data_IF_473168028918
#
_entry.id   IF_473168028918
#
_cell.length_a   1.000
_cell.length_b   1.000
_cell.length_c   1.000
_cell.angle_alpha   90.00
_cell.angle_beta   90.00
_cell.angle_gamma   90.00
#
_symmetry.space_group_name_H-M   'P 1'
#
loop_
_entity.id
_entity.type
_entity.pdbx_description
1 polymer ?
#
# COMPACT_ATOMS: atom_id res chain seq x y z
N UNK A 1 43.39 -11.73 -45.69
CA UNK A 1 42.57 -10.77 -45.27
C UNK A 1 42.69 -10.83 -43.70
N UNK A 2 43.16 -9.80 -42.98
CA UNK A 2 43.41 -9.70 -41.61
C UNK A 2 41.90 -9.04 -41.32
N UNK A 3 41.59 -9.28 -40.29
CA UNK A 3 39.48 -9.38 -39.75
C UNK A 3 40.29 -8.38 -38.51
N UNK A 4 40.02 -6.71 -38.84
CA UNK A 4 40.54 -5.92 -37.69
C UNK A 4 38.74 -6.30 -36.90
N UNK A 5 38.91 -6.32 -35.23
CA UNK A 5 38.06 -6.02 -34.62
C UNK A 5 37.94 -4.89 -34.30
N UNK A 6 36.70 -3.83 -34.44
CA UNK A 6 36.46 -2.93 -33.81
C UNK A 6 35.79 -3.29 -32.35
N UNK A 7 36.87 -2.41 -30.95
CA UNK A 7 35.95 -2.68 -29.93
C UNK A 7 35.00 -1.27 -30.03
N UNK A 8 34.11 -1.57 -29.56
CA UNK A 8 32.68 -0.72 -29.46
C UNK A 8 33.12 -0.49 -28.05
N UNK A 9 33.14 1.18 -27.73
CA UNK A 9 32.82 1.57 -26.71
C UNK A 9 32.14 1.27 -25.72
N UNK A 10 32.39 0.74 -24.05
CA UNK A 10 31.67 0.23 -23.23
C UNK A 10 30.36 1.98 -22.96
N UNK A 11 29.24 1.82 -22.77
CA UNK A 11 28.12 2.58 -22.64
C UNK A 11 28.51 3.06 -21.10
N UNK A 12 28.89 4.07 -20.87
CA UNK A 12 29.25 4.40 -19.50
C UNK A 12 27.81 4.08 -19.00
N UNK A 13 27.80 3.40 -17.78
CA UNK A 13 26.50 3.80 -16.95
C UNK A 13 26.44 4.79 -16.15
N UNK A 14 25.53 5.86 -16.46
CA UNK A 14 24.86 6.98 -15.76
C UNK A 14 24.56 6.37 -14.07
N UNK A 15 25.56 7.18 -13.56
CA UNK A 15 25.56 7.64 -11.93
C UNK A 15 23.84 7.41 -11.24
N UNK A 16 23.33 6.58 -10.64
CA UNK A 16 21.95 6.93 -10.14
C UNK A 16 22.42 9.05 -9.22
N UNK A 17 21.27 9.04 -9.43
CA UNK A 17 21.18 10.87 -8.73
C UNK A 17 21.66 10.57 -7.75
N UNK A 18 22.80 11.52 -7.04
CA UNK A 18 22.96 11.82 -6.23
C UNK A 18 21.69 11.73 -5.19
N UNK A 19 21.60 10.92 -3.90
CA UNK A 19 20.64 11.18 -2.76
C UNK A 19 20.75 12.56 -1.84
N UNK A 20 20.41 13.21 -2.25
CA UNK A 20 20.06 14.69 -1.44
C UNK A 20 18.97 13.90 -0.13
N UNK A 21 20.14 14.52 0.93
CA UNK A 21 19.50 14.12 2.38
C UNK A 21 18.88 15.56 2.59
N UNK A 22 17.34 15.62 2.77
CA UNK A 22 17.03 16.86 3.52
C UNK A 22 16.59 16.76 4.77
N UNK A 23 17.18 17.41 5.78
CA UNK A 23 16.98 17.84 7.12
C UNK A 23 16.45 18.72 7.47
N UNK A 24 14.95 18.34 8.16
CA UNK A 24 14.64 19.67 8.68
C UNK A 24 13.47 19.34 9.04
N UNK A 25 12.08 20.08 9.47
CA UNK A 25 11.23 20.12 10.15
C UNK A 25 10.23 19.86 9.78
N UNK A 26 9.12 19.56 9.29
CA UNK A 26 7.38 19.38 8.42
C UNK A 26 6.90 20.29 9.30
N UNK A 27 6.30 20.91 8.68
CA UNK A 27 5.94 22.56 9.15
C UNK A 27 4.19 22.26 8.98
N UNK A 28 3.95 21.83 7.78
CA UNK A 28 2.45 22.10 7.43
C UNK A 28 2.47 20.14 6.03
N UNK A 29 1.50 19.33 6.33
CA UNK A 29 1.22 18.94 5.30
C UNK A 29 -0.23 18.90 4.36
N UNK A 30 -0.42 19.19 3.13
CA UNK A 30 -1.55 19.20 2.62
C UNK A 30 -1.48 17.62 1.80
N UNK A 31 -2.54 16.96 1.80
CA UNK A 31 -2.93 15.50 0.54
C UNK A 31 -4.15 16.33 -0.36
N UNK A 32 -4.05 15.58 -1.42
CA UNK A 32 -5.15 16.02 -2.31
C UNK A 32 -5.32 14.30 -3.21
N UNK A 33 -6.13 14.55 -4.04
CA UNK A 33 -6.38 13.33 -5.12
C UNK A 33 -5.60 14.33 -6.26
N UNK A 34 -5.08 13.02 -7.28
CA UNK A 34 -4.56 13.78 -8.54
C UNK A 34 -5.79 13.66 -9.40
N UNK A 35 -5.62 14.90 -10.11
CA UNK A 35 -6.71 15.49 -10.95
C UNK A 35 -7.46 14.01 -12.07
N UNK A 36 -7.37 12.75 -12.33
CA UNK A 36 -7.85 11.68 -12.62
C UNK A 36 -8.63 10.93 -11.24
N UNK A 37 -8.33 11.37 -9.93
CA UNK A 37 -8.68 10.69 -9.08
C UNK A 37 -7.92 9.32 -8.43
N UNK A 38 -6.82 8.68 -9.57
CA UNK A 38 -6.63 7.50 -9.31
C UNK A 38 -5.79 7.70 -8.20
N UNK A 39 -5.39 8.89 -7.00
CA UNK A 39 -4.11 8.38 -6.29
C UNK A 39 -4.09 9.69 -5.14
N UNK A 40 -4.01 9.76 -4.01
CA UNK A 40 -3.34 10.48 -2.87
C UNK A 40 -1.90 11.16 -3.38
N UNK A 41 -1.96 12.11 -3.44
CA UNK A 41 -0.35 12.63 -3.33
C UNK A 41 -0.56 13.73 -1.54
N UNK A 42 0.80 13.72 -1.16
CA UNK A 42 1.13 14.65 0.17
C UNK A 42 2.22 15.73 -0.20
N UNK A 43 1.89 16.36 0.02
CA UNK A 43 2.85 17.78 -0.14
C UNK A 43 2.98 18.02 1.02
N UNK A 44 4.35 18.04 1.42
CA UNK A 44 4.46 18.58 3.03
C UNK A 44 5.83 19.58 2.69
N UNK A 45 5.40 20.63 3.49
CA UNK A 45 6.54 22.20 3.83
C UNK A 45 7.45 21.33 4.87
N UNK A 46 8.56 21.42 4.41
CA UNK A 46 9.77 21.15 5.38
C UNK A 46 10.63 22.27 5.49
N UNK A 47 10.85 22.35 6.48
CA UNK A 47 11.91 24.17 7.01
C UNK A 47 13.02 23.45 7.14
N UNK A 48 14.34 23.78 6.56
CA UNK A 48 15.34 23.51 6.29
C UNK A 48 16.62 24.08 6.87
N UNK A 49 17.75 24.17 7.04
CA UNK A 49 18.68 25.32 7.23
C UNK A 49 19.04 26.45 5.86
N UNK A 50 18.55 25.42 4.97
CA UNK A 50 18.76 26.63 3.42
C UNK A 50 17.47 27.10 3.06
N UNK A 51 16.67 26.92 3.91
CA UNK A 51 15.13 27.44 3.72
C UNK A 51 13.77 26.70 3.45
N UNK A 52 13.14 27.00 3.28
CA UNK A 52 11.86 25.89 2.85
C UNK A 52 11.70 25.34 1.84
N UNK A 53 11.35 23.93 1.88
CA UNK A 53 11.34 22.89 0.55
C UNK A 53 9.87 22.58 0.75
N UNK A 54 9.20 21.92 -0.58
CA UNK A 54 8.09 21.24 -0.41
C UNK A 54 8.35 19.85 -1.12
N UNK A 55 8.31 18.39 -0.02
CA UNK A 55 8.66 17.50 -0.98
C UNK A 55 7.08 16.80 -0.75
N UNK A 56 7.46 16.02 -1.68
CA UNK A 56 5.84 15.64 -2.25
C UNK A 56 5.95 13.70 -2.30
N UNK A 57 4.55 13.44 -1.61
CA UNK A 57 4.74 11.68 -1.69
C UNK A 57 3.35 11.28 -2.33
N UNK A 58 3.44 9.68 -2.58
CA UNK A 58 2.94 9.30 -2.99
C UNK A 58 2.08 8.59 -1.55
N UNK A 59 0.40 8.84 -1.50
CA UNK A 59 0.04 8.05 -0.14
C UNK A 59 -0.73 9.64 0.72
N UNK A 60 -1.48 9.40 1.75
CA UNK A 60 -1.65 10.78 2.52
C UNK A 60 -2.87 10.36 2.80
N UNK A 61 -4.29 11.34 3.16
CA UNK A 61 -5.61 11.23 3.61
C UNK A 61 -6.33 12.21 3.72
N UNK A 62 -7.46 12.30 2.28
CA UNK A 62 -8.34 13.24 2.00
C UNK A 62 -9.61 13.03 1.70
N UNK A 63 -10.67 13.41 2.40
CA UNK A 63 -12.28 13.29 2.52
C UNK A 63 -12.67 11.91 2.94
N UNK A 64 -11.86 11.79 3.96
CA UNK A 64 -12.36 10.69 4.91
C UNK A 64 -11.41 9.17 4.06
N UNK A 65 -10.52 9.56 3.26
CA UNK A 65 -10.17 8.19 2.31
C UNK A 65 -8.27 8.23 2.44
N UNK A 66 -7.90 7.11 3.10
CA UNK A 66 -6.66 7.00 3.47
C UNK A 66 -6.11 6.19 2.07
N UNK A 67 -4.69 6.60 1.87
CA UNK A 67 -3.91 5.59 0.68
C UNK A 67 -2.43 5.52 1.23
N UNK A 68 -1.50 4.11 1.00
CA UNK A 68 -0.62 3.87 2.27
C UNK A 68 0.28 2.72 0.57
N UNK A 69 1.49 2.68 0.67
CA UNK A 69 2.23 1.84 0.09
C UNK A 69 3.27 1.23 0.88
N UNK A 70 3.22 -0.05 0.85
CA UNK A 70 3.95 -1.24 1.49
C UNK A 70 5.03 -1.90 0.78
N UNK A 71 5.81 -2.01 1.04
CA UNK A 71 7.25 -1.18 2.02
C UNK A 71 7.07 0.36 1.39
N UNK A 72 6.86 1.54 2.17
CA UNK A 72 6.76 2.54 1.80
C UNK A 72 7.34 3.31 2.76
N UNK A 73 7.64 4.71 2.67
CA UNK A 73 8.17 5.80 3.63
C UNK A 73 6.96 6.33 3.83
N UNK A 74 7.28 6.96 5.65
CA UNK A 74 6.29 7.05 6.85
C UNK A 74 5.61 8.69 6.15
N UNK A 75 4.32 8.61 6.04
CA UNK A 75 3.49 9.80 5.43
C UNK A 75 3.88 11.03 6.30
N UNK A 76 4.55 12.25 5.55
CA UNK A 76 5.07 12.90 6.46
C UNK A 76 3.60 13.76 6.76
N UNK A 77 3.72 14.27 8.60
CA UNK A 77 2.95 15.11 8.91
C UNK A 77 3.51 15.73 10.02
N UNK A 78 2.94 17.06 10.05
CA UNK A 78 3.78 18.07 11.41
C UNK A 78 3.97 18.10 12.36
N UNK A 79 5.24 18.47 12.73
CA UNK A 79 5.96 18.29 13.72
C UNK A 79 7.07 17.40 13.73
N UNK A 80 7.14 15.96 12.27
CA UNK A 80 7.92 15.69 12.44
C UNK A 80 9.14 16.10 11.72
N UNK A 81 10.45 16.03 12.79
CA UNK A 81 12.11 16.14 12.05
C UNK A 81 12.35 14.53 11.59
N UNK A 82 12.74 15.54 10.03
CA UNK A 82 13.20 14.35 8.96
C UNK A 82 14.61 14.54 8.93
N UNK A 83 15.37 13.55 9.11
CA UNK A 83 16.66 13.23 9.13
C UNK A 83 17.09 11.89 8.40
N UNK A 84 17.82 11.52 7.60
CA UNK A 84 18.44 9.93 7.20
C UNK A 84 19.36 9.82 6.86
N UNK A 85 20.51 9.95 7.88
CA UNK A 85 21.02 8.48 7.95
C UNK A 85 22.41 8.22 9.24
N UNK A 86 22.70 7.16 9.51
CA UNK A 86 23.35 7.19 11.15
C UNK A 86 25.05 7.35 11.13
N UNK A 87 25.49 6.97 12.22
CA UNK A 87 27.03 7.95 12.28
C UNK A 87 27.88 6.66 12.36
N UNK A 88 29.68 6.84 11.85
CA UNK A 88 30.84 6.63 12.66
C UNK A 88 31.21 7.21 14.29
N UNK A 89 31.91 6.03 14.91
CA UNK A 89 32.53 5.65 16.01
C UNK A 89 33.64 5.13 15.52
N UNK A 90 34.46 5.29 17.06
CA UNK A 90 36.20 4.70 16.91
C UNK A 90 36.50 4.34 17.69
N UNK A 91 36.82 2.72 17.75
CA UNK A 91 37.38 2.02 19.23
C UNK A 91 38.59 2.33 19.48
N UNK A 92 39.28 2.26 20.62
CA UNK A 92 40.66 2.85 21.30
C UNK A 92 42.03 1.75 20.62
N UNK A 93 41.24 1.81 19.40
CA UNK A 93 42.74 1.36 18.38
C UNK A 93 42.50 1.76 17.38
N UNK A 94 41.57 3.14 17.49
CA UNK A 94 41.52 3.55 15.82
C UNK A 94 41.18 2.76 14.70
N UNK A 95 40.05 2.24 14.72
CA UNK A 95 39.26 1.47 13.87
C UNK A 95 37.93 2.48 13.38
N UNK A 96 37.18 2.85 12.51
CA UNK A 96 36.14 3.38 12.31
C UNK A 96 34.79 2.59 12.22
N UNK A 97 33.79 2.24 13.30
CA UNK A 97 32.88 1.45 13.01
C UNK A 97 31.18 2.41 13.21
N UNK A 98 29.91 1.83 12.82
CA UNK A 98 28.99 2.84 12.44
C UNK A 98 27.69 1.92 13.91
N UNK A 99 27.55 3.13 15.11
CA UNK A 99 26.99 2.96 16.24
C UNK A 99 25.36 2.89 16.10
N UNK A 100 24.68 2.27 17.04
CA UNK A 100 23.29 2.44 17.15
C UNK A 100 22.74 2.29 18.95
N UNK A 101 22.45 3.24 19.16
CA UNK A 101 22.46 3.55 20.62
C UNK A 101 21.15 2.76 21.89
N UNK A 102 21.16 1.91 21.58
CA UNK A 102 19.58 1.10 22.45
C UNK A 102 18.43 1.15 22.39
N UNK A 103 17.32 0.03 22.43
CA UNK A 103 17.29 -0.88 23.85
C UNK A 103 17.54 -2.30 23.36
N UNK A 104 17.76 -3.48 23.97
CA UNK A 104 17.57 -4.85 24.02
C UNK A 104 16.30 -5.26 24.50
N UNK A 105 15.59 -6.30 24.19
CA UNK A 105 14.40 -7.26 24.97
C UNK A 105 15.09 -8.96 24.72
N UNK A 106 14.68 -9.61 25.52
CA UNK A 106 15.42 -11.20 26.04
C UNK A 106 14.45 -12.38 25.30
N UNK A 107 12.97 -11.79 24.92
CA UNK A 107 12.85 -12.86 24.26
C UNK A 107 10.99 -12.19 23.94
N UNK A 108 10.29 -12.48 23.13
CA UNK A 108 9.08 -12.53 22.59
C UNK A 108 7.95 -13.30 22.29
N UNK A 109 6.77 -12.74 23.02
CA UNK A 109 5.64 -13.86 22.17
C UNK A 109 5.37 -13.99 20.80
N UNK A 110 5.15 -14.42 20.38
CA UNK A 110 4.28 -14.66 19.08
C UNK A 110 3.29 -13.79 19.04
N UNK A 111 3.73 -12.86 17.22
CA UNK A 111 2.52 -12.10 17.26
C UNK A 111 2.62 -11.57 15.93
N UNK A 112 1.67 -11.36 15.11
CA UNK A 112 1.67 -10.54 14.00
C UNK A 112 1.66 -8.66 14.08
N UNK A 113 1.65 -7.85 13.37
CA UNK A 113 1.73 -6.89 12.93
C UNK A 113 0.04 -6.19 12.02
N UNK A 114 -0.22 -5.76 12.16
CA UNK A 114 -1.62 -5.23 11.12
C UNK A 114 -1.44 -3.83 10.68
N UNK A 115 -1.68 -3.51 9.34
CA UNK A 115 -0.96 -2.26 8.76
C UNK A 115 -2.29 -1.37 9.34
N UNK A 116 -1.61 0.12 9.16
CA UNK A 116 -2.17 0.97 9.82
C UNK A 116 -1.09 1.58 10.68
N UNK A 117 -1.80 2.22 12.13
CA UNK A 117 -2.79 2.87 12.11
C UNK A 117 -3.46 3.60 11.36
N UNK A 118 -4.93 3.70 11.19
CA UNK A 118 -5.72 4.97 10.42
C UNK A 118 -5.35 6.21 11.41
N UNK A 119 -6.14 6.95 11.41
CA UNK A 119 -6.09 8.90 12.76
C UNK A 119 -6.15 8.29 13.79
N UNK A 120 -7.63 7.53 13.36
CA UNK A 120 -8.62 7.09 15.01
C UNK A 120 -7.40 5.77 15.56
N UNK A 121 -6.97 5.32 15.13
CA UNK A 121 -5.90 3.85 15.46
C UNK A 121 -6.62 2.71 15.39
N UNK A 122 -7.32 2.69 13.93
CA UNK A 122 -7.97 1.14 14.01
C UNK A 122 -6.91 0.87 12.81
N UNK A 123 -6.31 -0.40 12.97
CA UNK A 123 -6.04 -1.18 11.61
C UNK A 123 -6.96 -1.34 10.52
N UNK A 124 -5.91 -1.86 9.52
CA UNK A 124 -6.83 -2.04 8.17
C UNK A 124 -7.60 -3.73 8.14
N UNK A 125 -8.90 -3.59 7.91
CA UNK A 125 -9.01 -4.59 7.51
C UNK A 125 -10.09 -4.77 6.38
N UNK A 126 -10.55 -6.07 5.48
CA UNK A 126 -11.52 -6.07 4.47
C UNK A 126 -13.19 -6.48 5.17
N UNK A 127 -13.92 -5.48 4.26
CA UNK A 127 -15.66 -6.15 5.18
C UNK A 127 -16.15 -7.49 4.17
N UNK A 128 -15.48 -7.74 3.17
CA UNK A 128 -16.28 -8.70 2.60
C UNK A 128 -15.07 -10.29 3.25
N UNK A 129 -16.34 -11.40 2.98
CA UNK A 129 -15.78 -12.40 2.96
C UNK A 129 -14.76 -13.12 2.52
N UNK A 130 -14.28 -11.68 0.69
CA UNK A 130 -13.47 -12.16 0.16
C UNK A 130 -12.57 -11.37 -0.08
N UNK A 131 -11.41 -11.33 -0.87
CA UNK A 131 -10.55 -10.28 -1.92
C UNK A 131 -10.54 -10.63 -3.37
N UNK A 132 -10.82 -10.04 -4.22
CA UNK A 132 -10.89 -10.42 -5.44
C UNK A 132 -10.00 -9.52 -5.76
N UNK A 133 -8.55 -10.75 -7.00
CA UNK A 133 -7.57 -10.04 -7.62
C UNK A 133 -7.43 -10.20 -9.17
N UNK A 134 -7.17 -9.49 -9.84
CA UNK A 134 -6.94 -9.15 -11.24
C UNK A 134 -5.54 -9.42 -11.24
N UNK A 135 -5.21 -9.62 -12.31
CA UNK A 135 -3.57 -9.92 -12.80
C UNK A 135 -3.56 -8.47 -14.38
N UNK A 136 -2.67 -7.78 -14.53
CA UNK A 136 -2.41 -7.06 -16.02
C UNK A 136 -2.10 -8.18 -16.76
N UNK A 137 -3.34 -8.02 -18.03
CA UNK A 137 -3.31 -8.74 -18.73
C UNK A 137 -1.86 -8.87 -19.47
N UNK A 138 -1.04 -7.24 -19.70
CA UNK A 138 0.25 -7.72 -20.17
C UNK A 138 1.48 -8.42 -19.98
N UNK A 139 1.08 -9.22 -18.00
CA UNK A 139 2.14 -10.36 -17.93
C UNK A 139 3.11 -9.43 -17.56
N UNK A 140 4.60 -10.71 -17.74
CA UNK A 140 5.31 -10.14 -17.68
C UNK A 140 6.11 -10.82 -18.61
N UNK A 141 7.57 -10.43 -19.39
CA UNK A 141 8.05 -11.19 -20.58
C UNK A 141 9.07 -11.32 -19.89
N UNK A 142 9.96 -11.87 -18.21
CA UNK A 142 10.82 -12.06 -17.77
C UNK A 142 10.59 -13.58 -17.75
N UNK A 143 9.43 -14.25 -17.48
CA UNK A 143 8.98 -15.35 -17.81
C UNK A 143 8.20 -16.17 -19.25
N UNK A 144 8.87 -17.33 -19.36
CA UNK A 144 8.36 -18.22 -20.48
C UNK A 144 6.71 -18.57 -20.49
N UNK A 145 6.16 -18.05 -21.95
CA UNK A 145 4.72 -17.57 -21.78
C UNK A 145 3.74 -16.89 -21.27
N UNK A 146 2.66 -17.39 -20.59
CA UNK A 146 2.26 -16.59 -19.32
C UNK A 146 1.88 -17.30 -18.02
N UNK A 147 2.94 -18.24 -17.74
CA UNK A 147 3.69 -18.64 -16.76
C UNK A 147 3.72 -18.15 -15.41
N UNK A 148 3.37 -16.92 -15.33
CA UNK A 148 3.25 -15.86 -14.11
C UNK A 148 1.47 -16.12 -13.43
N UNK A 149 1.10 -16.66 -14.36
CA UNK A 149 -0.74 -16.58 -14.05
C UNK A 149 -1.00 -18.07 -13.10
N UNK A 150 -0.28 -18.71 -13.53
CA UNK A 150 -0.29 -20.25 -13.20
C UNK A 150 0.65 -19.58 -11.24
N UNK A 151 1.72 -18.89 -11.67
CA UNK A 151 2.19 -18.56 -9.99
C UNK A 151 1.26 -17.45 -9.05
N UNK A 152 1.10 -16.79 -9.82
CA UNK A 152 -0.43 -15.82 -8.91
C UNK A 152 -1.47 -16.98 -8.34
N UNK A 153 -2.27 -17.93 -8.96
CA UNK A 153 -3.12 -18.56 -8.58
C UNK A 153 -2.45 -19.24 -7.36
N UNK A 154 -1.23 -20.15 -7.74
CA UNK A 154 -0.71 -20.94 -6.72
C UNK A 154 -0.52 -19.75 -5.30
N UNK A 155 -0.22 -18.84 -5.32
CA UNK A 155 0.54 -18.33 -4.36
C UNK A 155 -1.11 -17.97 -3.57
N UNK A 156 -2.39 -17.63 -4.06
CA UNK A 156 -3.43 -17.16 -4.13
C UNK A 156 -4.28 -18.72 -3.24
N UNK A 157 -4.11 -19.98 -3.78
CA UNK A 157 -4.17 -21.04 -3.34
C UNK A 157 -3.26 -21.06 -1.69
N UNK A 158 -2.17 -20.80 -1.55
CA UNK A 158 -1.25 -21.15 -0.15
C UNK A 158 -2.06 -20.51 0.65
N UNK A 159 -2.44 -18.94 0.39
CA UNK A 159 -3.14 -18.48 1.89
C UNK A 159 -4.36 -19.07 1.97
N UNK A 160 -5.06 -19.34 1.21
CA UNK A 160 -6.48 -20.25 1.26
C UNK A 160 -6.48 -21.49 1.86
N UNK A 161 -5.22 -22.40 1.45
CA UNK A 161 -5.50 -23.75 1.90
C UNK A 161 -4.66 -23.41 3.37
N UNK A 162 -3.25 -22.36 3.70
CA UNK A 162 -3.04 -22.78 4.94
C UNK A 162 -4.23 -21.68 6.50
N UNK A 163 -5.28 -20.84 5.69
CA UNK A 163 -6.19 -20.22 6.93
C UNK A 163 -7.42 -20.57 6.92
N UNK A 164 -7.50 -22.07 5.88
CA UNK A 164 -9.23 -22.71 5.42
C UNK A 164 -9.73 -23.17 6.93
N UNK A 165 -8.82 -23.36 8.21
CA UNK A 165 -9.61 -23.76 9.03
C UNK A 165 -9.86 -22.97 10.29
N UNK A 166 -9.19 -21.91 10.23
CA UNK A 166 -9.64 -20.57 11.39
C UNK A 166 -9.94 -19.16 10.71
N UNK A 167 -9.78 -18.95 9.05
CA UNK A 167 -10.44 -18.16 8.91
C UNK A 167 -11.56 -18.12 7.82
N UNK A 168 -12.47 -17.25 7.58
CA UNK A 168 -13.29 -17.18 6.75
C UNK A 168 -13.21 -16.55 5.35
N UNK A 169 -11.62 -16.01 5.18
CA UNK A 169 -11.24 -15.11 4.14
C UNK A 169 -10.78 -15.94 3.19
N UNK A 170 -11.34 -15.45 1.57
CA UNK A 170 -10.71 -16.20 0.66
C UNK A 170 -10.40 -15.30 -0.21
N UNK A 171 -9.20 -15.28 -1.38
CA UNK A 171 -8.46 -14.98 -1.93
C UNK A 171 -8.81 -15.28 -3.23
N UNK A 172 -9.60 -14.08 -3.97
CA UNK A 172 -10.35 -15.00 -5.59
C UNK A 172 -9.53 -14.53 -6.40
N UNK A 173 -9.03 -15.40 -7.05
CA UNK A 173 -8.63 -14.68 -8.89
C UNK A 173 -9.88 -14.63 -9.45
N UNK A 174 -9.70 -13.25 -10.08
CA UNK A 174 -10.87 -12.92 -11.31
C UNK A 174 -9.91 -13.04 -12.82
N UNK A 175 -8.91 -13.46 -13.00
CA UNK A 175 -8.43 -13.78 -14.17
C UNK A 175 -7.45 -12.30 -14.86
N UNK A 176 -7.15 -12.06 -15.91
CA UNK A 176 -6.62 -11.11 -16.97
C UNK A 176 -7.30 -9.68 -17.11
N UNK A 177 -7.25 -8.77 -17.13
CA UNK A 177 -7.30 -7.72 -17.75
C UNK A 177 -6.05 -5.88 -17.53
N UNK A 178 -6.26 -5.97 -18.66
CA UNK A 178 -4.86 -4.67 -19.40
C UNK A 178 -5.68 -3.45 -18.69
N UNK A 179 -4.84 -3.37 -17.45
CA UNK A 179 -5.77 -2.22 -16.69
C UNK A 179 -4.05 -0.98 -15.88
N UNK A 180 -4.26 -0.58 -15.49
CA UNK A 180 -3.14 0.18 -14.64
C UNK A 180 -3.17 0.63 -13.34
N UNK A 181 -2.70 0.74 -12.57
CA UNK A 181 -3.11 0.59 -11.13
C UNK A 181 -3.76 2.31 -10.23
N UNK A 182 -4.52 1.76 -9.89
CA UNK A 182 -5.23 3.09 -9.40
C UNK A 182 -6.74 2.49 -8.28
N UNK A 183 -6.95 4.11 -7.93
CA UNK A 183 -8.14 3.61 -6.77
C UNK A 183 -9.52 3.52 -7.82
N UNK A 184 -10.00 2.13 -8.84
CA UNK A 184 -10.76 2.02 -9.05
C UNK A 184 -11.85 0.68 -8.95
N UNK A 185 -11.20 0.26 -7.45
CA UNK A 185 -11.74 -0.87 -6.96
C UNK A 185 -11.62 -2.31 -7.52
N UNK A 186 -10.35 -2.29 -8.50
CA UNK A 186 -9.91 -3.74 -8.73
C UNK A 186 -8.43 -3.90 -8.26
N UNK A 187 -8.79 -4.92 -7.52
CA UNK A 187 -7.11 -5.27 -7.11
C UNK A 187 -6.35 -5.87 -8.08
N UNK A 188 -5.26 -4.77 -8.48
CA UNK A 188 -4.05 -5.44 -10.03
C UNK A 188 -3.20 -5.82 -9.35
N UNK A 189 -2.40 -6.91 -9.71
CA UNK A 189 -1.43 -7.41 -10.05
C UNK A 189 -0.48 -7.44 -11.31
N UNK A 190 0.56 -5.96 -11.30
CA UNK A 190 1.19 -5.24 -12.42
C UNK A 190 2.05 -5.75 -12.15
N UNK A 191 2.71 -6.08 -13.20
CA UNK A 191 4.16 -6.36 -13.69
C UNK A 191 4.81 -5.11 -13.95
N UNK A 192 5.87 -4.76 -13.56
CA UNK A 192 6.51 -3.42 -14.11
C UNK A 192 8.26 -3.72 -14.62
N UNK A 193 8.41 -3.82 -15.77
CA UNK A 193 9.68 -4.30 -16.62
C UNK A 193 10.55 -3.68 -17.01
N UNK A 194 9.85 -2.37 -17.54
CA UNK A 194 10.75 -1.45 -18.61
C UNK A 194 10.87 0.05 -17.09
N UNK A 195 10.00 0.00 -16.23
CA UNK A 195 9.88 1.24 -15.64
C UNK A 195 9.71 0.72 -13.81
N UNK A 196 10.36 1.36 -12.67
CA UNK A 196 9.76 0.78 -11.26
C UNK A 196 9.29 1.68 -11.21
N UNK A 197 8.41 2.41 -11.57
CA UNK A 197 7.40 3.65 -10.98
C UNK A 197 5.72 3.68 -11.65
N UNK A 198 5.01 4.15 -11.09
CA UNK A 198 3.70 4.67 -11.43
C UNK A 198 3.69 5.84 -13.04
N UNK A 199 3.39 5.51 -13.75
CA UNK A 199 3.56 6.84 -14.77
C UNK A 199 2.80 8.00 -14.45
N UNK A 200 3.53 9.08 -15.08
CA UNK A 200 2.99 10.25 -14.68
C UNK A 200 1.46 10.49 -15.54
N UNK A 201 0.45 10.84 -14.09
CA UNK A 201 -0.74 11.22 -14.70
C UNK A 201 -1.11 12.87 -14.52
N UNK A 202 -1.79 13.23 -15.60
CA UNK A 202 -2.40 14.86 -15.01
C UNK A 202 -1.33 15.46 -14.92
N UNK A 203 -1.39 16.17 -13.26
CA UNK A 203 -0.56 17.24 -12.61
C UNK A 203 0.46 16.29 -11.44
N UNK A 204 0.50 14.67 -11.43
CA UNK A 204 1.19 14.71 -10.53
C UNK A 204 2.50 13.63 -11.63
N UNK A 205 3.77 13.63 -11.53
CA UNK A 205 4.83 13.56 -12.17
C UNK A 205 4.87 11.66 -12.10
N UNK A 206 5.58 11.14 -12.95
CA UNK A 206 5.70 9.63 -12.36
C UNK A 206 6.49 9.52 -11.46
N UNK A 207 5.37 8.40 -10.62
CA UNK A 207 5.84 8.21 -8.98
C UNK A 207 7.36 7.08 -8.55
N UNK A 208 8.54 7.01 -8.84
CA UNK A 208 9.16 5.76 -8.70
C UNK A 208 9.62 5.30 -7.64
N UNK A 209 9.46 3.80 -7.20
CA UNK A 209 9.73 3.40 -5.77
C UNK A 209 11.34 2.81 -5.55
N UNK A 210 11.85 2.66 -4.51
CA UNK A 210 13.03 2.22 -4.09
C UNK A 210 13.33 1.27 -4.74
N UNK A 211 14.62 0.90 -5.37
CA UNK A 211 15.27 -0.02 -6.27
C UNK A 211 14.83 -1.33 -5.79
N UNK A 212 15.89 -1.20 -5.07
CA UNK A 212 15.73 -2.11 -3.72
C UNK A 212 14.39 -3.27 -3.32
N UNK A 213 13.10 -2.55 -3.73
CA UNK A 213 11.40 -3.67 -3.83
C UNK A 213 11.77 -4.37 -4.18
N UNK A 214 11.24 -5.62 -4.41
CA UNK A 214 11.14 -6.64 -5.13
C UNK A 214 9.30 -6.56 -5.77
N UNK A 215 8.70 -6.00 -4.71
CA UNK A 215 7.50 -6.12 -4.94
C UNK A 215 6.80 -4.89 -4.02
N UNK A 216 5.65 -3.89 -4.04
CA UNK A 216 5.00 -3.31 -3.49
C UNK A 216 3.63 -3.50 -3.50
N UNK A 217 2.62 -3.05 -2.34
CA UNK A 217 1.29 -3.57 -1.86
C UNK A 217 0.86 -1.79 -1.94
N UNK A 218 -0.10 -1.50 -2.39
CA UNK A 218 -0.55 -0.11 -2.21
C UNK A 218 -2.24 -0.36 -1.98
N UNK A 219 -2.31 0.08 -0.51
CA UNK A 219 -3.98 0.35 0.07
C UNK A 219 -4.72 1.40 -0.69
N UNK A 220 -5.94 1.56 -0.45
CA UNK A 220 -6.45 2.93 -0.30
C UNK A 220 -7.91 2.24 0.73
N UNK A 221 -7.96 3.47 1.98
CA UNK A 221 -8.67 2.57 3.01
C UNK A 221 -9.58 4.02 3.53
N UNK A 222 -10.73 3.37 4.40
CA UNK A 222 -11.18 4.80 4.28
C UNK A 222 -10.49 4.65 5.86
N UNK A 223 -10.59 6.37 5.70
CA UNK A 223 -9.80 7.11 7.50
C UNK A 223 -10.64 8.50 7.68
N UNK A 224 -11.56 7.47 8.63
CA UNK A 224 -12.61 8.49 9.22
C UNK A 224 -12.78 8.16 10.70
N UNK A 225 -12.55 8.68 11.75
CA UNK A 225 -12.74 8.63 12.78
C UNK A 225 -14.20 8.46 13.37
N UNK A 226 -15.40 9.25 12.57
CA UNK A 226 -16.54 9.07 12.65
C UNK A 226 -17.39 8.12 11.58
N UNK A 227 -16.58 7.63 11.29
CA UNK A 227 -17.15 6.28 10.36
C UNK A 227 -17.11 4.80 11.22
N UNK A 228 -18.01 4.20 11.14
CA UNK A 228 -17.91 2.29 11.51
C UNK A 228 -17.05 1.55 10.77
N UNK A 229 -17.11 2.14 9.72
CA UNK A 229 -16.14 1.54 8.68
C UNK A 229 -14.36 2.24 8.83
N UNK A 230 -14.19 2.91 9.81
CA UNK A 230 -12.36 3.64 9.77
C UNK A 230 -11.54 1.83 9.61
N UNK A 231 -10.79 2.14 8.65
CA UNK A 231 -9.41 1.04 8.12
C UNK A 231 -9.81 0.40 7.25
N UNK A 232 -10.73 0.17 6.57
CA UNK A 232 -11.92 -0.62 5.65
C UNK A 232 -10.88 -0.14 4.88
N UNK A 233 -10.65 -1.37 4.15
CA UNK A 233 -10.03 -1.61 2.39
C UNK A 233 -10.86 -0.96 1.46
N UNK A 234 -10.75 -0.51 0.50
CA UNK A 234 -11.48 -0.32 -0.87
C UNK A 234 -11.06 -0.47 -1.77
N UNK A 235 -9.84 -0.49 -2.12
CA UNK A 235 -9.14 -0.84 -2.71
C UNK A 235 -7.15 -1.42 -2.78
N UNK A 236 -6.94 -1.90 -3.34
CA UNK A 236 -5.58 -2.29 -3.01
C UNK A 236 -4.73 -3.35 -4.21
N UNK A 237 -3.77 -2.55 -5.09
CA UNK A 237 -2.87 -2.89 -5.62
C UNK A 237 -1.32 -3.93 -5.25
N UNK A 238 -1.00 -4.47 -6.10
CA UNK A 238 0.04 -5.20 -6.30
C UNK A 238 1.08 -4.65 -7.53
N UNK A 239 2.15 -4.29 -7.34
CA UNK A 239 3.20 -4.01 -8.03
C UNK A 239 4.39 -4.64 -7.75
N UNK A 240 5.11 -5.69 -9.20
CA UNK A 240 6.50 -6.41 -8.89
C UNK A 240 7.17 -5.78 -9.96
N UNK A 241 8.29 -5.71 -9.48
CA UNK A 241 9.89 -5.04 -9.93
C UNK A 241 10.20 -6.43 -10.69
N UNK A 242 9.91 -6.08 -12.25
CA UNK A 242 10.80 -6.53 -13.27
C UNK A 242 11.72 -5.92 -13.39
N UNK A 243 12.10 -3.92 -13.33
CA UNK A 243 12.85 -3.58 -13.69
C UNK A 243 14.65 -3.74 -12.91
N UNK A 244 15.07 -3.82 -12.01
CA UNK A 244 15.72 -4.16 -11.10
C UNK A 244 15.88 -6.01 -10.64
N UNK A 245 14.90 -6.79 -10.90
CA UNK A 245 15.28 -8.25 -10.83
C UNK A 245 14.62 -8.95 -11.78
N UNK A 246 15.64 -9.90 -11.35
CA UNK A 246 14.97 -11.03 -12.41
C UNK A 246 13.69 -12.06 -12.17
N UNK A 247 12.70 -11.68 -12.60
CA UNK A 247 11.45 -12.29 -12.39
C UNK A 247 11.28 -13.76 -12.39
N UNK A 248 11.50 -14.86 -11.29
CA UNK A 248 12.39 -16.25 -11.77
C UNK A 248 10.62 -17.30 -11.36
N UNK A 249 10.35 -17.99 -11.48
CA UNK A 249 9.99 -19.13 -11.40
C UNK A 249 10.66 -20.33 -10.92
N UNK A 250 10.86 -21.08 -9.64
CA UNK A 250 12.03 -22.06 -9.98
C UNK A 250 13.44 -21.52 -10.48
N UNK A 251 13.63 -20.65 -10.06
CA UNK A 251 15.11 -20.35 -10.55
C UNK A 251 15.02 -19.60 -12.02
N UNK A 252 14.34 -20.20 -12.69
CA UNK A 252 13.78 -19.73 -14.43
C UNK A 252 13.78 -18.30 -14.71
N UNK A 253 14.22 -17.63 -15.23
CA UNK A 253 14.06 -16.52 -16.12
C UNK A 253 14.37 -16.05 -16.73
N UNK A 254 13.93 -14.98 -17.85
CA UNK A 254 14.25 -14.55 -19.17
C UNK A 254 14.90 -13.25 -19.44
N UNK A 255 14.43 -13.19 -17.92
CA UNK A 255 14.98 -11.49 -17.44
C UNK A 255 16.78 -11.90 -17.27
N UNK A 256 17.27 -10.40 -17.15
CA UNK A 256 18.69 -10.68 -17.47
C UNK A 256 19.75 -9.81 -16.15
N UNK A 257 19.01 -9.10 -15.11
CA UNK A 257 18.80 -8.59 -14.02
C UNK A 257 19.74 -9.55 -13.10
N UNK A 258 21.19 -9.23 -12.48
CA UNK A 258 21.89 -10.54 -11.52
C UNK A 258 21.09 -10.89 -9.91
N UNK A 259 20.14 -10.51 -10.00
CA UNK A 259 19.06 -10.57 -8.72
C UNK A 259 17.82 -11.47 -8.89
N UNK A 260 17.86 -12.59 -9.01
CA UNK A 260 16.61 -13.34 -9.26
C UNK A 260 15.08 -12.82 -8.08
N UNK A 261 14.18 -12.34 -8.50
CA UNK A 261 13.30 -12.23 -7.38
C UNK A 261 12.25 -13.44 -8.23
N UNK A 262 12.02 -14.65 -6.82
CA UNK A 262 11.05 -15.51 -7.15
C UNK A 262 9.86 -15.34 -6.83
N UNK A 263 8.80 -15.17 -7.98
CA UNK A 263 7.41 -14.58 -7.89
C UNK A 263 6.78 -14.78 -6.89
N UNK A 264 6.75 -16.36 -6.75
CA UNK A 264 5.95 -16.94 -5.97
C UNK A 264 6.44 -16.73 -4.25
N UNK A 265 7.52 -16.25 -4.05
CA UNK A 265 8.62 -15.74 -2.83
C UNK A 265 7.85 -13.79 -2.50
N UNK A 266 8.39 -13.24 -3.49
CA UNK A 266 7.22 -11.64 -3.61
C UNK A 266 6.56 -11.61 -3.58
N UNK A 267 5.34 -12.31 -4.26
CA UNK A 267 3.69 -12.34 -4.67
C UNK A 267 2.98 -13.18 -3.71
N UNK A 268 3.13 -14.11 -2.93
CA UNK A 268 2.83 -14.08 -1.51
C UNK A 268 3.50 -13.35 -0.33
N UNK A 269 4.63 -12.61 0.00
CA UNK A 269 4.38 -11.70 1.20
C UNK A 269 3.51 -10.63 0.54
N UNK A 270 3.62 -10.03 -0.82
CA UNK A 270 2.19 -9.01 -0.81
C UNK A 270 1.22 -9.00 -1.17
N UNK A 271 0.38 -10.23 -0.81
CA UNK A 271 -0.43 -10.77 -0.84
C UNK A 271 -1.09 -10.91 0.86
N UNK A 272 0.21 -11.28 1.93
CA UNK A 272 0.16 -10.50 2.92
C UNK A 272 -0.11 -9.45 3.58
N UNK A 273 0.59 -8.42 2.68
CA UNK A 273 0.13 -6.69 3.23
C UNK A 273 -1.48 -6.52 2.12
N UNK A 274 -2.17 -7.69 1.62
CA UNK A 274 -3.63 -7.11 0.90
C UNK A 274 -4.31 -7.85 1.64
N UNK A 275 -4.00 -8.65 2.68
CA UNK A 275 -4.84 -9.00 4.01
C UNK A 275 -4.94 -8.14 5.28
N UNK A 276 -4.23 -7.20 5.13
CA UNK A 276 -3.56 -5.96 5.79
C UNK A 276 -2.70 -6.29 7.06
N UNK A 277 -1.43 -6.93 6.78
CA UNK A 277 -0.43 -7.63 7.53
C UNK A 277 0.74 -6.80 7.15
N UNK A 278 1.39 -6.06 8.10
CA UNK A 278 2.51 -5.25 8.06
C UNK A 278 3.68 -6.25 8.90
N UNK A 279 4.65 -5.95 8.21
CA UNK A 279 6.11 -6.27 8.35
C UNK A 279 6.15 -6.75 10.32
N UNK A 280 6.31 -7.72 10.26
CA UNK A 280 6.91 -8.47 12.02
C UNK A 280 7.91 -7.30 12.89
N UNK A 281 9.05 -6.40 11.82
CA UNK A 281 9.80 -5.87 12.20
C UNK A 281 9.85 -4.45 11.68
N UNK A 282 10.99 -3.42 12.26
CA UNK A 282 10.46 -2.27 11.28
C UNK A 282 12.09 -1.86 10.99
N UNK A 283 11.80 -1.52 9.46
CA UNK A 283 13.19 -1.73 8.74
C UNK A 283 13.63 0.09 9.46
N UNK A 284 14.96 0.52 8.70
CA UNK A 284 15.46 1.99 9.51
C UNK A 284 14.05 2.56 8.59
N UNK A 285 14.27 3.77 9.57
CA UNK A 285 13.26 4.88 9.17
C UNK A 285 11.65 4.62 8.92
N UNK A 286 10.68 3.59 9.36
CA UNK A 286 9.82 3.06 9.64
C UNK A 286 9.06 4.20 10.68
N UNK A 287 8.05 4.01 11.02
CA UNK A 287 7.12 4.60 12.13
C UNK A 287 7.83 3.67 13.42
N UNK A 288 7.48 3.74 14.44
CA UNK A 288 7.02 2.91 16.22
C UNK A 288 5.59 2.26 15.47
N UNK A 289 5.43 1.09 15.55
CA UNK A 289 4.58 -0.18 15.48
C UNK A 289 4.34 -0.43 16.76
N UNK A 290 3.28 -1.12 16.98
CA UNK A 290 3.11 -2.01 18.35
C UNK A 290 2.11 -3.77 17.27
N UNK A 291 2.35 -4.56 17.80
CA UNK A 291 2.07 -5.64 16.99
C UNK A 291 0.42 -6.00 17.53
N UNK A 292 -0.45 -6.73 17.27
CA UNK A 292 -1.66 -7.59 17.94
C UNK A 292 -2.25 -7.30 19.35
N UNK A 293 -0.71 -7.49 20.63
CA UNK A 293 -0.62 -7.44 21.77
C UNK A 293 -0.38 -6.30 22.55
N UNK A 294 -0.08 -4.86 21.24
CA UNK A 294 0.50 -3.62 21.76
C UNK A 294 1.39 -3.62 22.24
N UNK A 295 2.39 -4.35 21.81
CA UNK A 295 3.89 -4.14 22.15
C UNK A 295 4.94 -4.34 21.18
N UNK A 296 5.55 -3.16 21.28
CA UNK A 296 6.40 -2.83 20.88
C UNK A 296 7.42 -3.95 19.37
N UNK A 297 7.06 -3.01 18.14
CA UNK A 297 8.15 -3.89 16.89
C UNK A 297 9.22 -3.41 17.10
N UNK A 298 9.72 -4.86 16.62
CA UNK A 298 11.15 -4.53 17.23
C UNK A 298 12.04 -4.21 15.97
N UNK A 299 13.41 -3.28 15.52
CA UNK A 299 14.40 -3.29 14.77
C UNK A 299 14.65 -4.71 13.64
N UNK A 300 14.27 -5.01 12.84
CA UNK A 300 15.20 -6.09 11.63
C UNK A 300 16.46 -6.20 11.64
N UNK A 301 17.36 -4.91 11.76
CA UNK A 301 18.67 -4.94 12.15
C UNK A 301 19.40 -5.65 13.02
N UNK A 302 18.04 -5.84 14.65
CA UNK A 302 18.86 -6.30 15.47
C UNK A 302 18.36 -7.55 16.25
N UNK A 303 16.97 -7.68 15.04
CA UNK A 303 16.46 -9.08 16.08
C UNK A 303 17.10 -10.39 15.34
N UNK A 304 16.67 -11.23 15.73
CA UNK A 304 17.41 -12.75 15.56
C UNK A 304 16.26 -13.84 15.86
N UNK A 305 15.29 -13.31 16.23
CA UNK A 305 14.04 -14.56 16.50
C UNK A 305 13.75 -14.78 14.84
N UNK A 306 14.38 -16.54 15.05
CA UNK A 306 13.53 -17.31 14.04
C UNK A 306 11.90 -16.84 13.35
N UNK A 307 11.19 -16.47 14.29
CA UNK A 307 9.28 -16.13 13.94
C UNK A 307 9.48 -15.31 13.32
N UNK A 308 10.38 -13.97 13.45
CA UNK A 308 10.67 -12.92 12.20
C UNK A 308 11.10 -12.45 11.40
N UNK A 309 12.77 -13.23 11.32
CA UNK A 309 13.72 -13.13 10.42
C UNK A 309 13.01 -14.45 9.20
N UNK A 310 12.15 -15.45 9.46
CA UNK A 310 11.96 -16.40 8.54
C UNK A 310 10.49 -16.40 8.15
N UNK A 311 9.68 -15.59 8.65
CA UNK A 311 8.29 -15.28 8.50
C UNK A 311 7.97 -14.74 7.15
N UNK A 312 7.06 -14.96 6.32
CA UNK A 312 6.73 -14.65 5.38
C UNK A 312 6.61 -13.03 4.59
N UNK A 313 5.93 -12.34 6.11
CA UNK A 313 6.06 -11.23 5.81
C UNK A 313 7.73 -10.55 6.42
N UNK A 314 8.31 -10.86 6.85
CA UNK A 314 10.15 -10.48 6.69
C UNK A 314 10.15 -9.33 5.70
N UNK A 315 10.04 -8.17 6.14
CA UNK A 315 10.44 -7.02 4.97
C UNK A 315 11.91 -7.54 4.22
N UNK A 316 13.12 -8.13 4.53
CA UNK A 316 14.33 -8.22 3.62
C UNK A 316 13.73 -9.32 2.59
N UNK A 317 14.24 -10.05 1.76
CA UNK A 317 14.41 -11.13 1.39
C UNK A 317 15.99 -11.26 0.62
N UNK A 318 16.21 -12.27 0.15
CA UNK A 318 17.43 -12.22 -0.75
C UNK A 318 17.18 -12.88 -2.05
N UNK A 319 18.68 -12.78 -3.16
CA UNK A 319 18.24 -13.10 -4.17
C UNK A 319 17.99 -14.54 -4.60
N UNK A 320 16.49 -14.90 -5.16
CA UNK A 320 16.31 -16.05 -5.16
C UNK A 320 16.17 -16.99 -3.94
N UNK A 321 15.71 -16.39 -2.92
CA UNK A 321 14.87 -16.90 -2.17
C UNK A 321 13.24 -17.43 -2.68
N UNK A 322 13.53 -18.75 -2.03
CA UNK A 322 11.95 -18.97 -2.10
C UNK A 322 10.73 -19.28 -1.04
N UNK A 323 11.57 -19.11 0.20
CA UNK A 323 11.10 -19.47 1.76
C UNK A 323 9.83 -18.97 2.17
N UNK A 324 9.38 -17.49 1.45
CA UNK A 324 7.92 -16.84 1.46
C UNK A 324 7.11 -17.43 0.82
N UNK A 325 7.78 -18.53 -0.17
CA UNK A 325 6.40 -19.14 -1.13
C UNK A 325 5.46 -20.11 -0.16
N UNK A 326 5.65 -20.09 1.18
CA UNK A 326 4.84 -20.44 1.89
C UNK A 326 4.89 -19.58 3.26
N UNK A 327 3.47 -20.27 4.00
CA UNK A 327 3.45 -19.38 5.00
C UNK A 327 3.81 -19.72 6.63
N UNK A 328 4.48 -18.65 7.19
CA UNK A 328 4.62 -19.28 8.95
C UNK A 328 3.39 -18.92 9.75
N UNK A 329 3.63 -19.53 10.96
CA UNK A 329 2.52 -19.83 11.43
C UNK A 329 2.20 -18.17 11.86
N UNK A 330 2.80 -17.23 12.55
CA UNK A 330 2.11 -16.36 12.58
C UNK A 330 1.78 -14.94 12.01
N UNK A 331 2.10 -15.25 10.10
CA UNK A 331 1.22 -14.76 8.91
C UNK A 331 -0.12 -15.88 8.98
N UNK A 332 -0.51 -17.24 9.61
CA UNK A 332 -1.39 -17.73 9.39
C UNK A 332 -2.39 -16.92 10.62
N UNK A 333 -1.56 -17.10 12.12
CA UNK A 333 -2.68 -16.25 12.98
C UNK A 333 -2.80 -14.97 12.69
N UNK A 334 -2.27 -14.02 11.76
CA UNK A 334 -2.96 -13.23 11.57
C UNK A 334 -3.90 -13.03 10.73
N UNK A 335 -4.39 -13.69 9.94
CA UNK A 335 -4.83 -14.22 8.91
C UNK A 335 -6.65 -14.76 9.91
N UNK A 336 -5.97 -15.64 10.67
CA UNK A 336 -6.51 -16.23 11.59
C UNK A 336 -7.99 -14.81 12.80
N UNK A 337 -6.88 -14.09 12.75
CA UNK A 337 -7.16 -13.38 13.63
C UNK A 337 -7.94 -12.12 13.50
N UNK A 338 -7.46 -11.37 11.98
CA UNK A 338 -8.33 -10.30 11.52
C UNK A 338 -9.58 -10.64 10.64
N UNK A 339 -9.99 -12.21 10.63
CA UNK A 339 -10.70 -12.57 9.46
C UNK A 339 -11.19 -13.81 10.21
N UNK A 340 -11.74 -13.83 11.37
CA UNK A 340 -12.08 -15.74 12.52
C UNK A 340 -13.34 -15.41 12.04
N UNK A 341 -13.05 -17.18 11.87
CA UNK A 341 -14.83 -17.85 11.18
C UNK A 341 -15.73 -17.59 11.61
N UNK A 342 -15.72 -16.94 13.13
CA UNK A 342 -17.14 -16.52 14.23
C UNK A 342 -17.34 -15.22 13.65
N UNK A 343 -16.84 -14.55 12.83
CA UNK A 343 -17.04 -13.23 12.39
C UNK A 343 -17.72 -12.78 11.14
N UNK A 344 -17.66 -14.39 10.19
CA UNK A 344 -18.10 -14.51 8.62
C UNK A 344 -19.01 -13.56 8.20
N UNK A 345 -18.77 -12.24 7.10
CA UNK A 345 -19.88 -11.60 7.20
C UNK A 345 -21.15 -12.16 6.23
N UNK A 346 -20.70 -13.43 5.89
CA UNK A 346 -21.95 -14.66 4.96
C UNK A 346 -22.28 -13.88 3.58
N UNK A 347 -20.71 -12.99 3.36
CA UNK A 347 -21.15 -11.85 1.66
C UNK A 347 -19.22 -11.94 1.26
N UNK A 348 -19.39 -12.69 -0.05
CA UNK A 348 -18.51 -12.36 -1.14
C UNK A 348 -18.32 -11.38 -2.69
N UNK A 349 -18.85 -10.39 -2.05
CA UNK A 349 -18.75 -9.67 -3.04
C UNK A 349 -17.33 -8.62 -2.97
N UNK A 350 -17.38 -7.86 -4.68
CA UNK A 350 -16.34 -7.38 -4.69
C UNK A 350 -17.05 -5.95 -4.00
N UNK A 351 -15.67 -4.78 -3.90
CA UNK A 351 -16.17 -3.37 -3.21
C UNK A 351 -17.38 -2.90 -4.44
N UNK A 352 -18.49 -2.79 -3.79
CA UNK A 352 -19.70 -2.01 -4.38
C UNK A 352 -18.82 -0.88 -5.64
N UNK A 353 -19.14 -0.85 -6.62
CA UNK A 353 -19.10 0.54 -7.77
C UNK A 353 -20.01 1.41 -6.72
N UNK A 354 -21.09 1.15 -6.11
CA UNK A 354 -22.03 2.15 -6.34
C UNK A 354 -23.13 2.60 -4.51
N UNK A 355 -22.01 1.69 -3.82
CA UNK A 355 -23.25 1.91 -2.32
C UNK A 355 -22.40 2.37 -1.23
N UNK A 356 -22.82 3.07 -0.55
CA UNK A 356 -22.21 4.00 0.36
C UNK A 356 -21.10 4.94 0.03
N UNK A 357 -20.85 5.68 -0.75
CA UNK A 357 -19.57 6.82 -0.80
C UNK A 357 -19.35 7.16 0.50
N UNK A 358 -18.31 7.26 0.68
CA UNK A 358 -17.48 7.37 1.85
C UNK A 358 -17.81 9.24 2.30
N UNK A 359 -18.26 10.03 1.19
CA UNK A 359 -19.19 11.32 1.75
C UNK A 359 -20.24 11.26 0.75
N UNK A 360 -21.57 10.89 1.31
CA UNK A 360 -22.73 11.55 0.59
C UNK A 360 -22.96 12.70 1.99
N UNK A 361 -22.60 14.05 1.54
CA UNK A 361 -22.88 14.94 2.01
C UNK A 361 -24.48 15.17 1.70
N UNK A 362 -25.27 15.30 2.85
CA UNK A 362 -26.79 15.43 3.38
C UNK A 362 -27.08 16.84 2.41
N UNK A 363 -27.56 16.31 1.48
CA UNK A 363 -28.66 17.17 0.67
C UNK A 363 -29.78 17.83 1.52
N UNK A 364 -29.03 19.04 2.35
CA UNK A 364 -30.25 19.91 3.18
C UNK A 364 -31.80 20.04 1.49
N UNK A 365 -32.76 19.70 2.39
CA UNK A 365 -33.70 19.99 1.84
C UNK A 365 -33.85 21.50 1.41
N UNK A 366 -34.18 21.93 0.60
CA UNK A 366 -34.04 23.60 0.47
C UNK A 366 -35.45 23.57 0.65
N UNK A 367 -36.30 24.44 1.98
CA UNK A 367 -37.56 24.20 1.86
C UNK A 367 -38.06 24.95 0.76
N UNK A 368 -39.04 24.77 -0.26
CA UNK A 368 -39.54 25.33 -1.12
C UNK A 368 -40.57 26.23 -0.62
N UNK A 369 -40.58 27.62 -0.66
CA UNK A 369 -41.00 28.58 0.22
C UNK A 369 -42.04 29.09 -0.79
N UNK A 370 -43.38 28.59 -1.34
CA UNK A 370 -43.92 28.53 -1.66
C UNK A 370 -44.79 30.29 -1.63
N UNK A 371 -44.35 30.90 -2.26
CA UNK A 371 -44.56 32.10 -2.54
C UNK A 371 -46.09 32.01 -3.41
N UNK A 372 -47.27 31.42 -2.76
CA UNK A 372 -48.83 31.84 -3.03
C UNK A 372 -49.71 33.44 -2.15
N UNK A 373 -49.07 34.19 -2.91
CA UNK A 373 -49.50 35.60 -2.61
C UNK A 373 -51.34 35.63 -3.11
N UNK A 374 -51.97 35.31 -2.18
CA UNK A 374 -52.82 35.41 -2.90
C UNK A 374 -53.54 37.03 -2.55
N UNK A 375 -53.77 38.16 -3.40
CA UNK A 375 -54.41 39.23 -3.01
C UNK A 375 -55.90 39.35 -3.21
N UNK A 376 -56.48 39.04 -2.24
CA UNK A 376 -57.92 39.18 -1.60
C UNK A 376 -58.42 40.86 -1.59
N UNK A 377 -59.26 41.42 -2.44
CA UNK A 377 -60.02 42.97 -2.12
C UNK A 377 -60.45 43.48 -3.30
N UNK A 378 -61.81 43.63 -3.93
CA UNK A 378 -62.47 44.39 -3.44
C UNK A 378 -63.99 43.47 -3.56
N UNK A 379 -64.90 44.01 -2.51
CA UNK A 379 -66.32 44.35 -1.77
C UNK A 379 -67.04 44.90 -3.43
N UNK A 380 -68.13 44.35 -3.77
CA UNK A 380 -68.78 44.76 -4.90
C UNK A 380 -70.59 44.45 -4.49
N UNK A 381 -71.08 45.26 -3.18
CA UNK A 381 -72.67 44.86 -3.18
C UNK A 381 -73.39 45.29 -4.70
N UNK A 382 -75.02 44.47 -4.08
CA UNK A 382 -76.28 44.80 -4.47
C UNK A 382 -76.43 43.34 -5.43
N UNK A 383 -77.59 43.22 -5.83
CA UNK A 383 -78.89 43.53 -5.51
C UNK A 383 -79.93 42.31 -5.37
N UNK A 384 -80.59 41.95 -5.05
CA UNK A 384 -82.18 41.33 -4.92
C UNK A 384 -82.24 40.08 -6.36
N UNK A 385 -83.57 39.38 -6.37
CA UNK A 385 -84.43 38.97 -5.42
C UNK A 385 -84.68 37.41 -5.52
N UNK A 386 -85.25 36.43 -4.71
CA UNK A 386 -86.34 35.57 -4.79
C UNK A 386 -86.69 35.26 -5.95
N UNK A 387 -87.79 34.28 -5.46
CA UNK A 387 -87.40 32.60 -5.58
C UNK A 387 -88.30 31.74 -6.67
N UNK A 388 -87.85 30.67 -6.52
CA UNK A 388 -88.74 29.22 -6.56
C UNK A 388 -88.59 28.00 -7.03
#
# INVERSE_FOLDING_TARGET
AALVILAMPAAASAAPPATMTIEGEVMQTTSRWTRDGSRIVTEATVHTDAGEIVVSQLGGSVDGIGMRTMPGPEMLVPGMRVAVAAHPDEDLARRTHVVVDRVRVLAMPPGYVRTGPTKAGNSLYWESGCIFVTADAAGTKQLPGDTEFGVIERSIATWNAASATCSYMELKYQGVEAREVGRDRVNIIKFRDMSWCRPAVDDDPARCYADSAAGITTAVYVDDAGSDRDGAIVDADIEINGKFFAISDNGVTLGTESCKAELSNTLTHELGHLHGIEHPCLADGDPMRVDHMGRAVPLCRTVMDPKIVEATMFNFQECGETKKASLEAEDIAAVCGIYPRSEDPGTCEPVSLNERGCCSAADRPVPAVLLAGLTLLLVGRRRRRTPS
#
